data_IF_189618718452
#
_entry.id   IF_189618718452
#
_cell.length_a   1.000
_cell.length_b   1.000
_cell.length_c   1.000
_cell.angle_alpha   90.00
_cell.angle_beta   90.00
_cell.angle_gamma   90.00
#
_symmetry.space_group_name_H-M   'P 1'
#
loop_
_entity.id
_entity.type
_entity.pdbx_description
1 polymer ?
#
# COMPACT_ATOMS: atom_id res chain seq x y z
N UNK A 1 -59.40 68.40 5.44
CA UNK A 1 -59.20 67.97 6.73
C UNK A 1 -59.30 66.37 6.60
N UNK A 2 -58.44 65.86 7.90
CA UNK A 2 -58.37 64.64 8.65
C UNK A 2 -59.44 63.60 8.52
N UNK A 3 -59.55 62.42 8.44
CA UNK A 3 -58.58 61.59 9.44
C UNK A 3 -58.17 60.21 8.20
N UNK A 4 -56.88 59.51 8.14
CA UNK A 4 -56.41 58.81 8.90
C UNK A 4 -57.11 57.23 9.43
N UNK A 5 -57.06 56.61 8.88
CA UNK A 5 -57.18 55.20 9.09
C UNK A 5 -56.37 53.97 8.55
N UNK A 6 -55.43 53.64 9.69
CA UNK A 6 -54.18 52.59 9.31
C UNK A 6 -54.64 51.21 10.14
N UNK A 7 -54.49 50.67 8.98
CA UNK A 7 -54.91 48.99 9.63
C UNK A 7 -53.93 47.96 8.82
N UNK A 8 -52.49 47.96 9.56
CA UNK A 8 -52.56 47.04 10.77
C UNK A 8 -52.70 45.90 10.63
N UNK A 9 -52.04 44.77 10.40
CA UNK A 9 -52.03 43.42 10.51
C UNK A 9 -50.12 43.18 9.75
N UNK A 10 -49.39 43.50 10.86
CA UNK A 10 -47.87 43.13 11.03
C UNK A 10 -48.07 41.88 11.13
N UNK A 11 -47.98 40.74 10.11
CA UNK A 11 -47.96 39.23 10.61
C UNK A 11 -46.37 38.98 11.02
N UNK A 12 -45.93 39.70 11.97
CA UNK A 12 -44.49 38.77 12.51
C UNK A 12 -44.56 37.86 12.36
N UNK A 13 -44.04 37.11 11.02
CA UNK A 13 -43.23 35.91 11.37
C UNK A 13 -42.24 35.64 12.23
N UNK A 14 -42.73 35.50 13.49
CA UNK A 14 -41.76 34.11 14.26
C UNK A 14 -40.74 33.09 13.86
N UNK A 15 -39.97 33.71 12.78
CA UNK A 15 -38.77 32.74 12.41
C UNK A 15 -37.73 33.01 13.32
N UNK A 16 -37.74 32.91 14.43
CA UNK A 16 -36.74 31.90 15.35
C UNK A 16 -35.20 31.92 14.61
N UNK A 17 -34.09 32.05 14.79
CA UNK A 17 -33.00 30.96 14.37
C UNK A 17 -32.54 29.78 14.74
N UNK A 18 -33.25 28.84 14.22
CA UNK A 18 -33.01 28.01 14.40
C UNK A 18 -31.37 27.28 14.07
N UNK A 19 -30.88 27.41 14.76
CA UNK A 19 -29.33 27.22 15.19
C UNK A 19 -29.51 25.78 15.44
N UNK A 20 -29.42 24.75 14.34
CA UNK A 20 -28.95 23.83 14.34
C UNK A 20 -27.67 23.60 14.88
N UNK A 21 -27.47 23.50 16.02
CA UNK A 21 -26.13 22.75 16.62
C UNK A 21 -25.70 21.48 15.54
N UNK A 22 -24.58 21.96 14.77
CA UNK A 22 -23.92 20.68 13.97
C UNK A 22 -23.80 19.48 14.91
N UNK A 23 -24.31 18.50 14.73
CA UNK A 23 -23.53 17.24 15.45
C UNK A 23 -22.69 17.14 15.28
N UNK A 24 -21.49 16.75 16.18
CA UNK A 24 -20.35 16.56 15.94
C UNK A 24 -20.55 15.04 16.56
N UNK A 25 -19.86 14.20 15.17
CA UNK A 25 -19.76 13.18 15.18
C UNK A 25 -17.94 12.72 15.84
N UNK A 26 -17.09 11.33 16.61
CA UNK A 26 -16.25 11.18 16.35
C UNK A 26 -16.40 10.13 15.47
N UNK A 27 -14.62 9.69 14.82
CA UNK A 27 -14.30 8.54 13.98
C UNK A 27 -13.20 8.66 14.08
N UNK A 28 -13.06 6.84 14.29
CA UNK A 28 -12.07 6.54 14.33
C UNK A 28 -11.64 5.35 13.45
N UNK A 29 -11.00 5.51 12.29
CA UNK A 29 -10.60 4.89 11.06
C UNK A 29 -9.26 4.53 11.07
N UNK A 30 -9.08 3.56 10.84
CA UNK A 30 -7.52 2.47 10.87
C UNK A 30 -7.57 2.62 8.86
N UNK A 31 -6.30 2.48 8.50
CA UNK A 31 -6.39 1.94 7.19
C UNK A 31 -5.16 2.93 6.25
N UNK A 32 -4.92 2.50 5.45
CA UNK A 32 -3.40 3.22 4.82
C UNK A 32 -4.03 4.79 4.21
N UNK A 33 -2.95 5.58 4.43
CA UNK A 33 -2.94 6.65 3.95
C UNK A 33 -2.96 7.07 2.61
N UNK A 34 -3.57 7.31 1.89
CA UNK A 34 -3.62 6.88 0.30
C UNK A 34 -3.18 8.58 -0.04
N UNK A 35 -4.17 9.71 0.52
CA UNK A 35 -4.09 10.83 0.14
C UNK A 35 -4.33 12.12 1.17
N UNK A 36 -3.25 13.08 1.25
CA UNK A 36 -3.48 13.95 2.58
C UNK A 36 -3.08 15.59 1.39
N UNK A 37 -3.74 16.57 1.73
CA UNK A 37 -3.79 17.56 0.89
C UNK A 37 -4.13 18.97 2.11
N UNK A 38 -2.88 19.28 2.89
CA UNK A 38 -2.99 20.31 4.01
C UNK A 38 -4.13 21.45 3.79
N UNK A 39 -5.25 21.82 4.66
CA UNK A 39 -6.02 22.71 4.26
C UNK A 39 -5.29 23.95 4.17
N UNK A 40 -5.09 25.05 3.81
CA UNK A 40 -4.66 26.30 3.78
C UNK A 40 -5.69 27.77 4.65
N UNK A 41 -5.44 28.55 5.03
CA UNK A 41 -6.04 29.88 5.45
C UNK A 41 -7.27 29.77 4.93
N UNK A 42 -7.64 29.78 3.67
CA UNK A 42 -8.44 30.25 2.76
C UNK A 42 -9.14 29.25 2.14
N UNK A 43 -8.29 27.64 1.88
CA UNK A 43 -8.88 26.62 1.20
C UNK A 43 -9.14 25.10 1.84
N UNK A 44 -10.21 24.81 1.89
CA UNK A 44 -10.42 23.33 3.04
C UNK A 44 -9.29 22.32 2.14
N UNK A 45 -8.76 21.60 3.10
CA UNK A 45 -8.05 20.32 2.83
C UNK A 45 -8.67 18.52 2.69
N UNK A 46 -7.98 18.03 1.90
CA UNK A 46 -8.21 16.57 2.05
C UNK A 46 -7.80 15.34 2.90
N UNK A 47 -8.12 14.09 3.26
CA UNK A 47 -7.57 13.00 3.83
C UNK A 47 -8.00 12.08 2.92
N UNK A 48 -7.38 11.24 2.75
CA UNK A 48 -8.19 9.29 2.34
C UNK A 48 -7.29 8.66 3.34
N UNK A 49 -8.03 7.76 3.94
CA UNK A 49 -7.34 6.82 4.81
C UNK A 49 -8.29 5.42 4.55
N UNK A 50 -7.88 4.49 4.03
CA UNK A 50 -8.13 3.83 3.25
C UNK A 50 -9.06 3.63 2.27
N UNK A 51 -10.52 3.18 2.28
CA UNK A 51 -11.71 3.37 1.40
C UNK A 51 -12.47 5.31 2.04
N UNK A 52 -11.99 5.36 2.99
CA UNK A 52 -12.84 6.68 3.52
C UNK A 52 -12.13 8.09 2.82
N UNK A 53 -12.84 9.06 2.15
CA UNK A 53 -11.71 10.36 2.00
C UNK A 53 -12.93 11.60 3.07
N UNK A 54 -12.48 12.35 3.62
CA UNK A 54 -12.61 13.53 4.58
C UNK A 54 -12.22 14.71 4.05
N UNK A 55 -12.58 15.61 3.63
CA UNK A 55 -12.56 17.07 3.68
C UNK A 55 -12.29 17.52 5.11
N UNK A 56 -10.98 18.40 5.03
CA UNK A 56 -10.66 19.36 6.30
C UNK A 56 -11.02 20.68 6.33
N UNK A 57 -11.51 21.17 7.41
CA UNK A 57 -12.07 22.43 7.49
C UNK A 57 -10.65 22.75 7.40
N UNK A 58 -10.59 24.46 6.83
CA UNK A 58 -9.58 25.35 7.00
C UNK A 58 -9.11 25.97 7.95
N UNK A 59 -10.00 25.95 8.96
CA UNK A 59 -9.71 26.36 10.85
C UNK A 59 -9.09 25.14 11.42
N UNK A 60 -9.28 23.63 10.67
CA UNK A 60 -9.67 22.29 11.63
C UNK A 60 -7.50 22.27 12.55
N UNK A 61 -8.32 21.74 13.71
CA UNK A 61 -6.79 21.07 14.36
C UNK A 61 -6.14 19.87 14.17
N UNK A 62 -4.84 20.24 13.53
CA UNK A 62 -4.14 19.11 12.17
C UNK A 62 -3.30 18.50 13.71
N UNK A 63 -3.18 17.28 14.34
CA UNK A 63 -1.80 16.65 14.77
C UNK A 63 -1.92 15.53 14.01
N UNK A 64 -0.93 15.77 13.25
CA UNK A 64 -0.28 14.47 12.38
C UNK A 64 1.34 13.89 12.98
N UNK A 65 1.30 12.77 13.16
CA UNK A 65 2.49 12.03 13.18
C UNK A 65 3.26 12.15 12.05
N UNK A 66 4.81 12.79 12.57
CA UNK A 66 5.68 12.74 11.83
C UNK A 66 5.99 11.15 10.62
N UNK A 67 5.84 10.42 11.06
CA UNK A 67 5.47 9.18 10.72
C UNK A 67 4.55 8.75 9.75
N UNK A 68 3.21 9.49 9.40
CA UNK A 68 2.16 9.73 8.53
C UNK A 68 3.06 10.07 7.35
N UNK A 69 3.13 9.25 6.64
CA UNK A 69 3.15 9.50 5.14
C UNK A 69 2.39 8.80 4.15
N UNK A 70 1.88 9.10 2.90
CA UNK A 70 1.27 8.04 1.58
C UNK A 70 1.87 6.90 1.72
N UNK A 71 0.95 5.96 1.94
CA UNK A 71 0.89 4.58 1.62
C UNK A 71 1.84 3.33 3.13
N UNK A 72 1.33 4.81 4.58
CA UNK A 72 1.66 4.14 5.38
C UNK A 72 0.38 3.63 6.23
N UNK A 73 0.53 2.12 6.70
CA UNK A 73 -0.87 2.44 8.53
C UNK A 73 -1.09 3.24 8.57
N UNK A 74 -1.85 4.35 9.22
CA UNK A 74 -2.22 5.16 10.06
C UNK A 74 -3.69 4.93 10.80
N UNK A 75 -3.91 5.47 11.96
CA UNK A 75 -5.35 5.76 12.56
C UNK A 75 -5.83 6.66 12.52
N UNK A 76 -6.68 7.53 12.07
CA UNK A 76 -7.59 8.83 11.85
C UNK A 76 -8.52 8.75 12.84
N UNK A 77 -7.89 9.43 13.81
CA UNK A 77 -9.06 10.13 14.86
C UNK A 77 -9.25 11.67 14.98
N UNK A 78 -11.17 11.53 15.11
CA UNK A 78 -11.04 12.70 15.27
C UNK A 78 -12.38 13.28 15.02
N UNK A 79 -13.12 14.68 15.17
CA UNK A 79 -14.31 15.35 15.22
C UNK A 79 -14.89 15.28 13.76
N UNK A 80 -16.02 14.97 13.26
CA UNK A 80 -16.51 15.48 11.51
C UNK A 80 -17.94 15.89 12.02
N UNK A 81 -18.40 17.10 11.08
CA UNK A 81 -19.56 17.52 10.83
C UNK A 81 -20.05 16.83 9.76
N UNK A 82 -21.36 16.92 9.66
CA UNK A 82 -22.00 17.08 8.16
C UNK A 82 -21.58 18.39 7.54
N UNK A 83 -21.46 18.23 6.13
CA UNK A 83 -21.65 19.39 5.78
C UNK A 83 -22.98 19.36 4.22
N UNK A 84 -23.28 19.98 4.37
CA UNK A 84 -24.54 19.59 3.23
C UNK A 84 -23.41 20.17 1.34
N UNK A 85 -22.61 20.63 1.30
CA UNK A 85 -21.77 20.92 0.79
C UNK A 85 -20.90 19.60 -0.14
N UNK A 86 -20.18 19.58 1.08
CA UNK A 86 -18.75 18.36 0.93
C UNK A 86 -18.97 16.85 1.57
N UNK A 87 -20.07 16.76 2.56
CA UNK A 87 -20.32 15.27 2.91
C UNK A 87 -19.64 15.35 4.52
N UNK A 88 -18.74 14.97 4.62
CA UNK A 88 -17.67 14.83 5.82
C UNK A 88 -17.19 15.71 6.12
N UNK A 89 -17.10 16.72 6.97
CA UNK A 89 -16.12 17.78 7.18
C UNK A 89 -15.39 17.62 8.56
N UNK A 90 -13.78 17.32 8.89
CA UNK A 90 -13.08 17.11 10.03
C UNK A 90 -12.86 18.65 10.37
N UNK A 91 -13.20 18.75 11.81
CA UNK A 91 -12.85 20.14 12.50
C UNK A 91 -11.81 19.57 13.67
N UNK A 92 -11.29 18.56 13.82
CA UNK A 92 -10.19 17.75 14.98
C UNK A 92 -9.59 16.84 14.04
N UNK A 93 -8.49 16.41 13.85
CA UNK A 93 -8.10 15.25 13.34
C UNK A 93 -6.69 15.28 14.42
N UNK A 94 -6.52 13.53 14.43
CA UNK A 94 -5.43 13.33 14.79
C UNK A 94 -5.18 11.89 14.10
N UNK A 95 -3.87 12.17 13.41
CA UNK A 95 -2.89 11.07 12.54
C UNK A 95 -2.02 10.86 13.28
N UNK A 96 -2.37 9.28 14.19
CA UNK A 96 -1.06 8.64 14.56
C UNK A 96 -0.94 7.73 13.40
N UNK A 97 1.02 7.16 13.04
CA UNK A 97 1.15 6.51 13.07
C UNK A 97 0.47 5.10 13.26
N UNK A 98 0.19 4.41 12.92
CA UNK A 98 -0.20 2.90 13.59
C UNK A 98 1.45 2.59 13.67
N UNK A 99 1.90 2.78 14.79
CA UNK A 99 3.09 1.96 15.21
C UNK A 99 3.02 0.87 14.94
N UNK A 100 3.98 0.26 14.12
CA UNK A 100 3.39 -1.28 13.88
C UNK A 100 3.30 -1.90 14.95
N UNK A 101 2.16 -2.29 15.22
CA UNK A 101 2.24 -3.16 16.61
C UNK A 101 2.57 -4.29 16.36
N UNK A 102 3.83 -4.61 16.60
CA UNK A 102 4.58 -5.26 15.97
C UNK A 102 4.99 -4.94 14.44
N UNK A 103 6.69 -4.29 14.35
CA UNK A 103 6.33 -4.59 12.73
C UNK A 103 6.58 -6.11 12.16
N UNK A 104 5.91 -6.68 11.26
CA UNK A 104 5.90 -7.85 11.38
C UNK A 104 7.03 -8.77 11.05
N UNK A 105 7.47 -8.94 11.91
CA UNK A 105 8.93 -9.83 11.73
C UNK A 105 8.93 -10.15 10.82
N UNK A 106 10.14 -9.94 9.94
CA UNK A 106 10.06 -9.41 8.04
C UNK A 106 11.21 -10.58 8.04
N UNK A 107 10.35 -11.66 7.72
CA UNK A 107 11.26 -12.71 7.23
C UNK A 107 12.21 -12.74 5.95
N UNK A 108 13.12 -13.03 6.04
CA UNK A 108 14.01 -13.03 4.74
C UNK A 108 13.10 -14.54 4.41
N UNK A 109 12.27 -14.27 3.01
CA UNK A 109 12.14 -15.24 2.57
C UNK A 109 12.79 -15.32 0.66
N UNK A 110 13.14 -16.88 1.10
CA UNK A 110 13.33 -17.02 -1.01
C UNK A 110 12.08 -18.46 -0.93
N UNK A 111 11.46 -18.05 -1.78
CA UNK A 111 10.22 -18.82 -2.35
C UNK A 111 11.01 -19.27 -3.65
N UNK A 112 11.18 -20.29 -4.31
CA UNK A 112 11.29 -20.85 -5.60
C UNK A 112 9.91 -21.53 -5.88
N UNK A 113 9.37 -21.42 -7.14
CA UNK A 113 8.08 -22.86 -7.87
C UNK A 113 7.74 -22.12 -8.84
N UNK A 114 6.66 -22.60 -9.35
CA UNK A 114 5.99 -22.27 -10.79
C UNK A 114 4.70 -21.27 -10.76
N UNK A 115 4.86 -20.01 -11.77
CA UNK A 115 3.89 -19.18 -11.79
C UNK A 115 2.33 -19.68 -11.82
N UNK A 116 1.46 -20.35 -10.65
CA UNK A 116 0.35 -20.74 -10.87
C UNK A 116 -1.32 -19.76 -10.95
N UNK A 117 -1.06 -18.40 -10.68
CA UNK A 117 -1.84 -17.39 -11.17
C UNK A 117 -0.89 -15.61 -10.90
N UNK A 118 -1.27 -14.99 -12.00
CA UNK A 118 -0.79 -13.74 -11.56
C UNK A 118 -2.18 -12.50 -12.06
N UNK A 119 -2.63 -11.67 -11.20
CA UNK A 119 -3.06 -10.23 -11.46
C UNK A 119 -2.33 -9.30 -11.15
N UNK A 120 -1.79 -8.18 -12.15
CA UNK A 120 -1.26 -6.91 -12.20
C UNK A 120 -2.23 -5.98 -12.74
N UNK A 121 -3.45 -6.38 -13.29
CA UNK A 121 -3.89 -5.91 -14.09
C UNK A 121 -4.66 -4.16 -12.65
N UNK A 122 -5.14 -4.87 -11.55
CA UNK A 122 -5.16 -4.05 -10.24
C UNK A 122 -4.43 -4.02 -9.11
N UNK A 123 -4.07 -2.61 -9.28
CA UNK A 123 -3.07 -2.68 -7.68
C UNK A 123 -3.65 -2.55 -6.55
N UNK A 124 -3.66 -2.93 -5.42
CA UNK A 124 -2.38 -3.87 -5.06
C UNK A 124 -2.52 -5.04 -5.96
N UNK A 125 -1.56 -5.87 -6.80
CA UNK A 125 -1.72 -7.25 -7.92
C UNK A 125 -1.16 -8.22 -6.77
N UNK A 126 -1.29 -9.32 -7.79
CA UNK A 126 -1.13 -10.53 -6.50
C UNK A 126 -0.29 -11.52 -7.81
N UNK A 127 0.80 -11.96 -7.16
CA UNK A 127 1.43 -13.28 -7.78
C UNK A 127 1.53 -14.62 -6.92
N UNK A 128 0.99 -15.46 -7.73
CA UNK A 128 1.08 -16.85 -6.41
C UNK A 128 2.03 -17.90 -7.51
N UNK A 129 2.68 -18.30 -6.66
CA UNK A 129 4.01 -19.64 -6.25
C UNK A 129 3.68 -20.79 -6.02
N UNK A 130 3.57 -21.38 -6.55
CA UNK A 130 2.75 -22.62 -5.81
C UNK A 130 1.61 -22.50 -5.50
N UNK A 131 1.89 -22.95 -3.92
CA UNK A 131 0.49 -23.01 -2.97
C UNK A 131 0.75 -21.25 -2.17
N UNK A 132 1.47 -20.42 -2.85
CA UNK A 132 1.85 -19.52 -1.83
C UNK A 132 1.47 -17.94 -2.71
N UNK A 133 0.76 -17.15 -2.05
CA UNK A 133 0.43 -16.13 -2.60
C UNK A 133 0.59 -14.61 -1.87
N UNK A 134 1.38 -13.88 -3.11
CA UNK A 134 2.79 -12.66 -2.98
C UNK A 134 1.33 -12.08 -3.30
N UNK A 135 1.45 -10.80 -2.27
CA UNK A 135 0.56 -9.30 -3.15
C UNK A 135 1.24 -8.35 -2.99
N UNK A 136 2.14 -8.04 -4.66
CA UNK A 136 2.29 -7.08 -4.90
C UNK A 136 1.96 -5.72 -5.03
N UNK A 137 2.97 -4.59 -4.56
CA UNK A 137 2.19 -3.41 -5.29
C UNK A 137 1.46 -3.01 -3.45
N UNK A 138 1.38 -1.94 -2.97
CA UNK A 138 0.56 -1.53 -2.32
C UNK A 138 -0.25 -0.52 -2.77
N UNK A 139 -2.02 -0.32 -2.11
CA UNK A 139 -2.40 0.73 -2.70
C UNK A 139 -2.11 2.08 -2.57
N UNK A 140 -1.18 2.43 -2.85
CA UNK A 140 -0.40 3.97 -2.27
C UNK A 140 0.95 4.49 -2.95
N UNK A 141 1.18 4.02 -4.07
CA UNK A 141 2.35 3.96 -4.75
C UNK A 141 3.96 4.42 -3.93
N UNK A 142 4.97 3.18 -3.95
CA UNK A 142 6.15 2.84 -4.30
C UNK A 142 6.44 3.74 -4.81
N UNK A 143 7.62 5.08 -5.17
CA UNK A 143 8.35 5.15 -6.04
C UNK A 143 8.56 4.39 -6.91
N UNK A 144 8.93 4.36 -8.07
CA UNK A 144 9.94 3.39 -9.15
C UNK A 144 11.17 2.82 -9.03
N UNK A 145 11.53 3.54 -7.99
CA UNK A 145 12.63 3.26 -7.10
C UNK A 145 12.65 2.52 -5.75
N UNK A 146 11.61 2.28 -5.12
CA UNK A 146 11.14 1.30 -4.18
C UNK A 146 10.21 0.35 -4.19
N UNK A 147 9.91 0.35 -5.51
CA UNK A 147 8.89 -0.71 -5.79
C UNK A 147 10.04 -1.78 -6.30
N UNK A 148 10.38 -3.34 -5.54
CA UNK A 148 11.14 -4.31 -6.31
C UNK A 148 10.74 -4.27 -7.65
N UNK A 149 12.12 -3.82 -8.65
CA UNK A 149 12.21 -3.46 -9.99
C UNK A 149 12.10 -5.07 -10.17
N UNK A 150 10.76 -5.44 -10.27
CA UNK A 150 10.67 -6.57 -11.40
C UNK A 150 11.42 -5.99 -13.11
N UNK A 151 12.33 -6.14 -12.83
CA UNK A 151 13.22 -5.30 -14.15
C UNK A 151 13.57 -7.37 -15.15
N UNK A 152 11.93 -7.75 -15.33
CA UNK A 152 11.56 -8.40 -16.22
C UNK A 152 10.75 -7.70 -17.22
N UNK A 153 10.84 -8.46 -18.97
CA UNK A 153 9.81 -7.46 -19.43
C UNK A 153 8.58 -8.45 -19.07
N UNK A 154 8.01 -7.99 -18.65
CA UNK A 154 6.37 -8.14 -18.14
C UNK A 154 5.64 -9.53 -19.23
N UNK A 155 6.80 -9.47 -20.45
CA UNK A 155 6.15 -10.79 -21.41
C UNK A 155 6.90 -11.90 -20.69
N UNK A 156 7.37 -11.89 -20.02
CA UNK A 156 8.28 -13.65 -19.62
C UNK A 156 7.54 -14.14 -18.23
N UNK A 157 6.24 -13.43 -17.49
CA UNK A 157 5.73 -13.97 -16.81
C UNK A 157 4.48 -15.05 -17.05
N UNK A 158 4.81 -15.76 -17.78
CA UNK A 158 3.96 -16.52 -18.10
C UNK A 158 3.36 -17.44 -16.98
N UNK A 159 2.05 -18.13 -16.73
CA UNK A 159 1.69 -19.50 -16.56
C UNK A 159 2.82 -20.67 -16.69
N UNK A 160 3.07 -21.29 -15.37
CA UNK A 160 4.15 -22.64 -15.34
C UNK A 160 5.28 -22.15 -15.64
N UNK A 161 5.71 -20.71 -15.60
CA UNK A 161 7.18 -20.42 -15.22
C UNK A 161 7.23 -20.60 -14.33
N UNK A 162 9.29 -20.38 -14.16
CA UNK A 162 9.61 -20.75 -13.09
C UNK A 162 10.03 -19.85 -12.50
N UNK A 163 9.83 -18.89 -11.41
CA UNK A 163 10.37 -17.71 -10.51
C UNK A 163 10.80 -18.23 -9.11
N UNK A 164 11.41 -17.67 -8.99
CA UNK A 164 12.04 -17.41 -7.28
C UNK A 164 11.81 -15.80 -6.93
N UNK A 165 11.15 -15.75 -5.86
CA UNK A 165 10.69 -14.34 -5.13
C UNK A 165 11.81 -14.11 -4.06
N UNK A 166 12.25 -13.38 -3.79
CA UNK A 166 13.55 -13.40 -2.93
C UNK A 166 13.22 -11.99 -2.24
N UNK A 167 13.21 -11.51 -1.13
CA UNK A 167 12.72 -10.52 -0.34
C UNK A 167 12.40 -10.36 1.14
N UNK A 168 12.11 -9.12 1.60
CA UNK A 168 11.16 -9.10 2.65
C UNK A 168 9.62 -9.56 2.81
N UNK A 169 9.09 -10.80 3.71
CA UNK A 169 8.04 -10.61 3.52
C UNK A 169 7.21 -10.24 4.97
N UNK A 170 6.13 -9.99 5.02
CA UNK A 170 5.20 -10.08 6.02
C UNK A 170 4.23 -11.20 6.01
N UNK A 171 3.63 -11.61 6.88
CA UNK A 171 2.64 -12.76 6.81
C UNK A 171 1.18 -11.89 7.00
N UNK A 172 0.59 -11.86 6.18
CA UNK A 172 -0.85 -11.47 5.79
C UNK A 172 -1.56 -12.53 6.74
N UNK A 173 -1.99 -13.86 5.75
CA UNK A 173 -2.27 -15.06 6.02
C UNK A 173 -2.12 -15.88 5.80
N UNK A 174 -2.49 -17.32 6.46
CA UNK A 174 -1.71 -19.11 5.71
C UNK A 174 -2.06 -18.54 4.49
N UNK A 175 -0.52 -18.93 4.26
CA UNK A 175 0.01 -18.70 2.77
C UNK A 175 -0.36 -17.54 1.78
N UNK A 176 -0.62 -16.25 2.65
CA UNK A 176 -0.43 -15.24 1.86
C UNK A 176 0.26 -13.83 2.63
N UNK A 177 1.44 -13.82 1.63
CA UNK A 177 2.27 -12.97 2.15
C UNK A 177 2.40 -11.47 1.57
N UNK A 178 2.79 -10.47 2.45
CA UNK A 178 3.19 -9.23 1.40
C UNK A 178 4.52 -9.18 1.25
N UNK A 179 4.76 -8.94 0.09
CA UNK A 179 6.44 -8.69 0.03
C UNK A 179 6.76 -7.09 0.13
N UNK A 180 7.08 -6.95 1.20
CA UNK A 180 7.62 -5.18 1.59
C UNK A 180 8.36 -5.01 0.89
N UNK A 181 9.98 -5.67 0.30
CA UNK A 181 10.81 -5.58 -0.47
C UNK A 181 11.28 -6.48 -1.19
N UNK A 182 12.01 -6.71 -2.15
CA UNK A 182 12.76 -7.51 -3.52
C UNK A 182 12.79 -8.12 -4.00
N UNK A 183 12.99 -8.85 -4.93
CA UNK A 183 12.65 -9.12 -6.43
C UNK A 183 12.40 -10.21 -6.93
N UNK A 184 11.97 -10.37 -7.67
CA UNK A 184 11.45 -11.66 -8.58
C UNK A 184 12.61 -12.24 -9.51
N UNK A 185 12.81 -13.10 -9.78
CA UNK A 185 13.69 -13.89 -10.51
C UNK A 185 13.61 -14.54 -11.70
N UNK A 186 13.13 -14.79 -12.30
CA UNK A 186 12.58 -15.63 -13.74
C UNK A 186 14.28 -16.55 -13.63
N UNK A 187 13.59 -18.49 -13.59
CA UNK A 187 14.55 -18.92 -13.71
C UNK A 187 14.83 -19.75 -14.56
N UNK A 188 13.98 -19.01 -15.68
CA UNK A 188 14.06 -19.96 -17.06
C UNK A 188 14.13 -21.38 -17.41
N UNK A 189 13.96 -21.74 -16.78
CA UNK A 189 13.38 -23.26 -16.42
C UNK A 189 12.17 -23.84 -15.84
N UNK A 190 11.68 -24.50 -16.70
CA UNK A 190 10.76 -25.14 -16.29
C UNK A 190 10.89 -25.65 -14.55
N UNK A 191 10.68 -25.54 -13.09
CA UNK A 191 10.81 -26.25 -12.23
C UNK A 191 10.34 -27.47 -12.36
N UNK A 192 10.74 -28.57 -12.93
CA UNK A 192 10.53 -29.99 -12.27
C UNK A 192 11.26 -30.05 -11.54
N UNK A 193 10.21 -29.79 -10.14
CA UNK A 193 10.44 -30.01 -8.55
C UNK A 193 12.12 -29.80 -8.01
N UNK A 194 12.63 -29.08 -7.69
CA UNK A 194 13.55 -28.31 -6.77
C UNK A 194 13.01 -29.45 -5.09
N UNK A 195 13.97 -30.53 -4.89
CA UNK A 195 13.59 -30.65 -3.66
C UNK A 195 12.90 -29.50 -2.17
N UNK A 196 11.93 -29.83 -1.69
CA UNK A 196 12.18 -28.91 -1.18
C UNK A 196 13.33 -28.75 0.61
N UNK A 197 14.58 -28.12 0.44
CA UNK A 197 15.27 -28.70 1.85
C UNK A 197 14.60 -27.33 2.87
N UNK A 198 13.61 -27.13 3.41
CA UNK A 198 13.62 -26.50 4.18
C UNK A 198 14.60 -26.58 5.68
N UNK A 199 15.75 -26.62 4.98
CA UNK A 199 16.74 -26.31 6.14
C UNK A 199 17.82 -25.24 6.50
N UNK A 200 18.37 -24.12 7.12
CA UNK A 200 19.12 -22.99 7.19
C UNK A 200 20.53 -23.14 6.27
N UNK A 201 20.83 -22.52 5.74
CA UNK A 201 22.01 -22.51 5.06
C UNK A 201 23.24 -23.02 5.64
N UNK A 202 23.77 -23.71 5.73
CA UNK A 202 25.14 -24.16 6.13
C UNK A 202 26.42 -23.92 5.47
N UNK A 203 27.25 -22.61 5.65
CA UNK A 203 28.24 -22.22 4.56
C UNK A 203 29.15 -22.98 4.16
N UNK A 204 29.33 -24.61 3.93
CA UNK A 204 30.59 -25.57 3.67
C UNK A 204 30.34 -25.99 3.34
N UNK A 205 29.04 -25.76 2.09
CA UNK A 205 29.20 -26.91 0.64
C UNK A 205 29.61 -26.03 -0.19
N UNK A 206 29.74 -24.80 -0.53
CA UNK A 206 29.99 -23.66 -1.73
C UNK A 206 30.79 -23.69 -2.12
N UNK A 207 31.95 -24.19 -1.71
CA UNK A 207 33.57 -24.31 -1.81
C UNK A 207 34.53 -25.52 -3.08
N UNK A 208 33.22 -26.31 -3.00
CA UNK A 208 33.60 -27.70 -3.62
C UNK A 208 33.09 -27.48 -5.28
N UNK A 209 31.85 -26.62 -5.53
CA UNK A 209 31.08 -26.84 -6.60
C UNK A 209 32.13 -25.64 -7.70
N UNK A 210 32.64 -25.02 -7.74
CA UNK A 210 33.40 -23.84 -7.97
C UNK A 210 34.77 -24.86 -8.90
N UNK A 211 35.30 -25.24 -8.18
CA UNK A 211 36.56 -25.95 -8.64
C UNK A 211 36.20 -26.89 -10.21
N UNK A 212 34.33 -27.09 -10.63
CA UNK A 212 34.64 -28.35 -11.31
C UNK A 212 34.09 -27.56 -12.83
N UNK A 213 33.82 -26.86 -12.82
CA UNK A 213 33.45 -25.70 -13.81
C UNK A 213 34.70 -25.21 -14.68
N UNK A 214 35.59 -24.77 -14.00
CA UNK A 214 37.18 -24.02 -14.26
C UNK A 214 37.54 -25.42 -15.15
N UNK A 215 38.06 -26.47 -15.13
CA UNK A 215 38.26 -27.52 -15.71
C UNK A 215 38.28 -28.18 -17.48
N UNK A 216 36.69 -27.32 -17.79
CA UNK A 216 36.63 -28.08 -19.30
C UNK A 216 36.61 -26.47 -20.25
N UNK A 217 37.06 -25.56 -19.75
CA UNK A 217 37.39 -24.51 -20.59
C UNK A 217 38.62 -24.17 -21.45
N UNK A 218 39.80 -25.27 -20.88
CA UNK A 218 41.30 -24.97 -21.28
C UNK A 218 41.39 -26.65 -22.18
N UNK A 219 40.80 -26.76 -23.17
CA UNK A 219 41.33 -27.96 -23.72
C UNK A 219 41.04 -27.51 -25.51
N UNK A 220 41.81 -27.71 -26.35
CA UNK A 220 42.08 -28.09 -27.60
C UNK A 220 41.73 -26.67 -28.96
N UNK A 221 42.90 -26.02 -28.74
CA UNK A 221 43.10 -25.89 -30.64
C UNK A 221 44.15 -26.37 -31.08
N UNK A 222 43.71 -27.73 -31.67
CA UNK A 222 44.90 -28.03 -32.45
C UNK A 222 44.71 -27.92 -34.17
N UNK A 223 46.30 -27.32 -34.64
CA UNK A 223 46.35 -26.72 -36.09
C UNK A 223 46.35 -27.56 -37.16
N UNK A 224 46.09 -27.05 -38.12
CA UNK A 224 46.41 -27.68 -39.26
C UNK A 224 46.46 -26.29 -40.67
N UNK A 225 47.71 -26.69 -40.92
CA UNK A 225 48.26 -25.70 -42.24
C UNK A 225 48.62 -26.71 -42.87
N UNK A 226 48.62 -26.80 -44.47
CA UNK A 226 49.37 -27.38 -45.24
C UNK A 226 50.51 -26.19 -45.68
#
# INVERSE_FOLDING_TARGET
MRPLLVAGLALALMLGPSTSAAAQTTTNVCGMLVEYRAPTATMPGSITVGPEQFAIDSRATIDMSSDARIGSLVCLTGTWQRSQTVGRVLTDLRVRSREASAVPTSTPLEKCGVVTAYDFVNVPGTLRVDDVSFVVGLPGGFRRSDVPTLTLPYAAIGLGTGVCVRGLVSPLRTNVWHLLSGEVVVTGRPVTSLPNTGTAPDNRALTLVLLLAVATFFGVRRAIRP
#
